data_IF_096405217203
#
_entry.id   IF_096405217203
#
_cell.length_a   1.000
_cell.length_b   1.000
_cell.length_c   1.000
_cell.angle_alpha   90.00
_cell.angle_beta   90.00
_cell.angle_gamma   90.00
#
_symmetry.space_group_name_H-M   'P 1'
#
loop_
_entity.id
_entity.type
_entity.pdbx_description
1 polymer ?
#
# COMPACT_ATOMS: atom_id res chain seq x y z
N UNK A 1 -10.24 -6.91 11.98
CA UNK A 1 -11.07 -6.79 11.95
C UNK A 1 -11.90 -7.80 10.56
N UNK A 2 -12.51 -8.46 11.36
CA UNK A 2 -13.69 -9.17 10.10
C UNK A 2 -14.86 -9.07 9.60
N UNK A 3 -14.87 -8.84 8.81
CA UNK A 3 -16.44 -8.28 8.22
C UNK A 3 -17.03 -8.97 7.24
N UNK A 4 -18.07 -9.14 7.56
CA UNK A 4 -18.98 -9.97 6.71
C UNK A 4 -19.93 -9.00 5.78
N UNK A 5 -19.22 -9.27 4.42
CA UNK A 5 -19.47 -8.76 2.79
C UNK A 5 -20.84 -8.95 3.08
N UNK A 6 -22.22 -8.78 2.56
CA UNK A 6 -23.02 -9.45 1.92
C UNK A 6 -23.14 -9.04 0.25
N UNK A 7 -23.58 -10.71 -0.31
CA UNK A 7 -22.98 -10.80 -2.15
C UNK A 7 -24.64 -10.63 -2.22
N UNK A 8 -24.51 -10.62 -3.27
CA UNK A 8 -26.19 -10.65 -4.52
C UNK A 8 -25.89 -12.07 -5.11
N UNK A 9 -27.30 -12.88 -5.13
CA UNK A 9 -26.73 -14.11 -6.08
C UNK A 9 -26.43 -14.37 -7.06
N UNK A 10 -26.70 -13.45 -8.00
CA UNK A 10 -26.09 -12.93 -9.37
C UNK A 10 -24.60 -12.43 -9.38
N UNK A 11 -24.11 -11.89 -7.94
CA UNK A 11 -22.60 -11.21 -8.32
C UNK A 11 -22.46 -10.09 -8.30
N UNK A 12 -23.41 -9.63 -8.83
CA UNK A 12 -23.83 -8.16 -9.87
C UNK A 12 -23.22 -6.82 -8.85
N UNK A 13 -23.58 -6.91 -7.13
CA UNK A 13 -23.51 -5.65 -6.39
C UNK A 13 -22.03 -5.62 -6.54
N UNK A 14 -21.91 -3.97 -6.72
CA UNK A 14 -20.74 -3.46 -5.85
C UNK A 14 -20.86 -2.54 -4.92
N UNK A 15 -20.19 -3.08 -3.77
CA UNK A 15 -20.28 -2.59 -2.71
C UNK A 15 -19.56 -0.71 -3.12
N UNK A 16 -20.41 0.35 -2.90
CA UNK A 16 -19.66 1.43 -3.01
C UNK A 16 -18.68 1.82 -1.88
N UNK A 17 -18.78 1.84 -0.61
CA UNK A 17 -17.75 1.95 0.78
C UNK A 17 -16.38 1.34 0.46
N UNK A 18 -16.49 0.00 0.72
CA UNK A 18 -15.38 -1.10 0.65
C UNK A 18 -15.71 -1.89 -0.92
N UNK A 19 -14.73 -1.16 -2.12
CA UNK A 19 -14.71 -1.97 -2.92
C UNK A 19 -14.35 -3.29 -3.24
N UNK A 20 -14.55 -4.25 -4.02
CA UNK A 20 -14.52 -5.53 -3.97
C UNK A 20 -12.36 -5.95 -3.98
N UNK A 21 -11.92 -6.81 -3.13
CA UNK A 21 -10.26 -6.77 -3.08
C UNK A 21 -9.88 -5.36 -2.63
N UNK A 22 -10.55 -4.24 -1.88
CA UNK A 22 -10.02 -3.02 -1.68
C UNK A 22 -9.76 -3.73 -0.24
N UNK A 23 -8.23 -3.19 0.47
CA UNK A 23 -7.74 -3.38 1.34
C UNK A 23 -7.12 -2.15 1.66
N UNK A 24 -7.82 -0.86 2.22
CA UNK A 24 -7.54 0.14 2.07
C UNK A 24 -6.45 0.41 3.20
N UNK A 25 -5.11 0.42 2.49
CA UNK A 25 -3.88 0.89 3.39
C UNK A 25 -3.17 2.05 2.77
N UNK A 26 -3.75 3.28 2.08
CA UNK A 26 -3.23 4.34 1.29
C UNK A 26 -2.67 5.05 2.41
N UNK A 27 -2.94 5.09 3.49
CA UNK A 27 -2.95 5.85 4.70
C UNK A 27 -1.24 5.66 5.21
N UNK A 28 -0.47 4.53 4.98
CA UNK A 28 0.67 3.89 5.64
C UNK A 28 1.21 3.44 4.52
N UNK A 29 1.29 4.09 3.46
CA UNK A 29 2.11 3.72 1.84
C UNK A 29 2.91 4.96 1.99
N UNK A 30 3.19 5.96 2.49
CA UNK A 30 3.73 7.33 2.27
C UNK A 30 4.96 7.36 3.56
N UNK A 31 4.25 6.41 4.59
CA UNK A 31 5.12 5.83 5.96
C UNK A 31 6.14 4.62 4.81
N UNK A 32 5.87 3.92 4.76
CA UNK A 32 6.34 2.62 4.25
C UNK A 32 7.57 3.29 2.99
N UNK A 33 7.52 3.74 1.90
CA UNK A 33 8.09 4.96 1.67
C UNK A 33 9.50 5.80 2.05
N UNK A 34 8.75 6.25 3.52
CA UNK A 34 9.39 7.31 4.15
C UNK A 34 10.58 6.42 5.23
N UNK A 35 10.13 5.25 5.44
CA UNK A 35 10.89 4.25 5.88
C UNK A 35 12.12 3.76 5.06
N UNK A 36 11.31 3.35 4.30
CA UNK A 36 12.51 2.64 2.94
C UNK A 36 13.71 3.48 2.25
N UNK A 37 12.90 5.12 2.33
CA UNK A 37 14.22 5.75 2.07
C UNK A 37 14.97 6.67 3.12
N UNK A 38 14.75 5.94 4.68
CA UNK A 38 15.69 6.19 5.41
C UNK A 38 16.46 4.77 5.86
N UNK A 39 16.52 3.80 4.87
CA UNK A 39 17.93 2.63 4.59
C UNK A 39 16.92 1.12 5.36
N UNK A 40 15.55 1.39 5.91
CA UNK A 40 15.33 0.19 6.61
C UNK A 40 14.97 -1.18 5.40
N UNK A 41 15.17 -2.15 6.10
CA UNK A 41 15.41 -3.10 4.64
C UNK A 41 13.39 -3.46 4.55
N UNK A 42 13.45 -4.39 4.17
CA UNK A 42 12.09 -4.52 3.26
C UNK A 42 11.49 -5.46 4.49
N UNK A 43 11.99 -6.31 4.81
CA UNK A 43 11.65 -6.82 6.61
C UNK A 43 11.40 -6.55 7.72
N UNK A 44 12.25 -5.34 7.78
CA UNK A 44 12.38 -4.50 9.17
C UNK A 44 11.31 -3.82 8.89
N UNK A 45 10.91 -3.21 7.86
CA UNK A 45 9.06 -1.88 7.63
C UNK A 45 8.53 -3.39 7.75
N UNK A 46 8.57 -4.65 7.60
CA UNK A 46 7.34 -5.13 7.55
C UNK A 46 7.37 -5.58 8.97
N UNK A 47 8.25 -5.79 10.23
CA UNK A 47 8.15 -6.28 11.52
C UNK A 47 7.87 -4.65 12.17
N UNK A 48 8.31 -3.31 11.29
CA UNK A 48 7.80 -2.71 12.30
C UNK A 48 6.65 -2.02 11.90
N UNK A 49 5.90 -2.19 11.11
CA UNK A 49 4.10 -2.04 10.40
C UNK A 49 3.16 -2.88 11.05
N UNK A 50 4.34 -4.20 11.53
CA UNK A 50 3.66 -5.31 12.48
C UNK A 50 3.02 -5.11 14.16
N UNK A 51 4.23 -4.08 14.35
CA UNK A 51 4.64 -4.07 15.62
C UNK A 51 3.73 -2.57 16.45
N UNK A 52 3.83 -1.35 15.58
CA UNK A 52 2.74 -0.11 15.38
C UNK A 52 1.43 -0.53 15.13
N UNK A 53 1.21 -0.86 13.81
CA UNK A 53 -0.22 -1.03 13.31
C UNK A 53 -1.28 -2.77 13.93
N UNK A 54 -0.53 -3.73 13.98
CA UNK A 54 -1.06 -4.70 14.59
C UNK A 54 -1.86 -5.33 13.08
N UNK A 55 -1.28 -5.14 12.25
CA UNK A 55 -1.23 -5.82 10.90
C UNK A 55 -0.31 -6.56 10.26
N UNK A 56 0.21 -7.09 9.71
CA UNK A 56 1.42 -7.79 8.93
C UNK A 56 0.71 -7.20 7.28
N UNK A 57 2.16 -6.45 6.99
CA UNK A 57 2.37 -6.78 5.52
C UNK A 57 3.85 -7.76 5.31
N UNK A 58 3.58 -8.52 3.98
CA UNK A 58 4.58 -9.07 3.43
C UNK A 58 5.84 -7.79 2.66
N UNK A 59 7.30 -8.22 2.92
CA UNK A 59 8.24 -8.00 2.19
C UNK A 59 8.11 -7.75 0.73
N UNK A 60 7.24 -8.29 0.13
CA UNK A 60 6.52 -8.17 -1.35
C UNK A 60 5.54 -7.05 -1.43
N UNK A 61 4.49 -7.05 -0.88
CA UNK A 61 3.86 -6.10 -0.49
C UNK A 61 4.74 -4.45 0.03
N UNK A 62 5.41 -4.57 0.76
CA UNK A 62 6.17 -3.46 0.66
C UNK A 62 6.93 -2.85 -0.60
N UNK A 63 7.84 -3.41 -1.00
CA UNK A 63 8.62 -3.59 -2.40
C UNK A 63 7.43 -3.24 -3.84
N UNK A 64 6.35 -3.98 -3.67
CA UNK A 64 5.09 -3.25 -4.37
C UNK A 64 4.54 -1.90 -4.16
N UNK A 65 4.59 -1.25 -2.89
CA UNK A 65 4.25 0.12 -2.63
C UNK A 65 5.32 1.20 -2.97
N UNK A 66 6.70 0.63 -2.73
CA UNK A 66 7.81 1.04 -3.16
C UNK A 66 8.06 1.54 -4.58
N UNK A 67 7.35 0.52 -5.26
CA UNK A 67 7.62 0.65 -6.53
C UNK A 67 6.56 1.78 -7.11
N UNK A 68 5.67 2.19 -6.78
CA UNK A 68 4.55 3.07 -6.89
C UNK A 68 4.95 4.48 -7.36
N UNK A 69 6.27 5.22 -6.54
CA UNK A 69 6.69 6.08 -6.92
C UNK A 69 7.52 6.35 -8.12
N UNK A 70 8.04 5.20 -8.88
CA UNK A 70 8.68 5.18 -9.91
C UNK A 70 8.46 5.98 -11.26
N UNK A 71 6.82 6.09 -11.54
CA UNK A 71 6.60 7.46 -12.54
C UNK A 71 7.07 8.51 -11.90
N UNK A 72 6.73 8.81 -10.61
CA UNK A 72 7.06 10.03 -10.19
C UNK A 72 8.49 10.73 -10.05
N UNK A 73 9.35 9.43 -10.33
CA UNK A 73 10.60 9.50 -10.28
C UNK A 73 11.15 10.00 -11.74
N UNK A 74 10.55 9.21 -12.80
CA UNK A 74 10.41 9.12 -14.11
C UNK A 74 10.49 10.65 -14.44
N UNK A 75 9.06 11.43 -14.02
CA UNK A 75 8.48 12.40 -14.19
C UNK A 75 9.39 13.66 -13.83
N UNK A 76 10.44 12.98 -12.93
CA UNK A 76 11.38 14.16 -12.25
C UNK A 76 12.62 14.33 -12.67
N UNK A 77 12.92 13.29 -12.94
CA UNK A 77 14.57 13.02 -13.57
C UNK A 77 14.06 13.61 -15.17
N UNK A 78 12.83 13.44 -15.98
CA UNK A 78 12.91 14.22 -17.52
C UNK A 78 12.15 15.86 -16.95
N UNK A 79 12.04 16.69 -16.04
CA UNK A 79 11.50 17.97 -15.82
C UNK A 79 12.61 18.85 -16.64
N UNK A 80 11.80 19.75 -16.97
CA UNK A 80 13.29 20.80 -17.48
C UNK A 80 13.54 21.26 -16.58
N UNK A 81 15.05 21.39 -17.15
CA UNK A 81 16.01 22.37 -16.45
C UNK A 81 16.56 23.94 -17.03
N UNK A 82 15.44 24.84 -16.45
CA UNK A 82 16.00 26.10 -17.03
C UNK A 82 17.49 26.34 -16.86
#
# INVERSE_FOLDING_TARGET
>A
LEINIPRDRDASFEPQILKKYDKDISNIEAQIISMYSKGMTTRDISSHIKDIYGFGVSAGLVSSITNKILPTIDEWQNRPLD
#
